data_IF_189155917105
#
_entry.id   IF_189155917105
#
_cell.length_a   1.000
_cell.length_b   1.000
_cell.length_c   1.000
_cell.angle_alpha   90.00
_cell.angle_beta   90.00
_cell.angle_gamma   90.00
#
_symmetry.space_group_name_H-M   'P 1'
#
loop_
_entity.id
_entity.type
_entity.pdbx_description
1 polymer ?
#
# COMPACT_ATOMS: atom_id res chain seq x y z
N UNK A 1 -5.56 14.80 0.56
CA UNK A 1 -5.52 14.98 1.49
C UNK A 1 -4.46 14.98 2.34
N UNK A 2 -4.38 13.78 2.84
CA UNK A 2 -2.91 13.41 4.01
C UNK A 2 -2.12 13.89 3.30
N UNK A 3 -1.49 14.19 2.11
CA UNK A 3 -0.16 14.68 1.80
C UNK A 3 0.18 16.10 1.96
N UNK A 4 -0.83 17.02 1.53
CA UNK A 4 -0.85 18.08 2.26
C UNK A 4 -0.86 18.50 4.03
N UNK A 5 -1.26 17.44 4.74
CA UNK A 5 -1.55 17.81 5.87
C UNK A 5 -0.17 17.81 6.50
N UNK A 6 0.60 16.54 5.76
CA UNK A 6 2.15 16.49 5.99
C UNK A 6 3.12 17.28 6.37
N UNK A 7 2.90 18.47 5.68
CA UNK A 7 3.39 19.82 5.20
C UNK A 7 3.29 20.31 6.56
N UNK A 8 2.20 20.47 7.81
CA UNK A 8 2.31 21.17 8.80
C UNK A 8 2.87 20.66 9.90
N UNK A 9 2.85 21.36 10.98
CA UNK A 9 3.48 21.21 12.64
C UNK A 9 2.53 20.36 13.25
N UNK A 10 2.23 18.80 12.44
CA UNK A 10 0.87 17.93 13.20
C UNK A 10 1.06 16.64 13.38
N UNK A 11 1.02 16.00 14.49
CA UNK A 11 0.90 14.45 14.71
C UNK A 11 -0.15 13.67 13.85
N UNK A 12 -0.11 13.07 12.84
CA UNK A 12 -1.09 12.80 11.85
C UNK A 12 -1.34 11.06 12.23
N UNK A 13 -2.33 11.08 12.70
CA UNK A 13 -2.78 9.58 12.98
C UNK A 13 -4.42 9.30 11.42
N UNK A 14 -3.91 8.14 11.13
CA UNK A 14 -5.02 7.76 9.92
C UNK A 14 -5.17 6.41 10.05
N UNK A 15 -6.53 6.50 10.44
CA UNK A 15 -7.63 5.23 10.46
C UNK A 15 -7.99 4.93 9.10
N UNK A 16 -7.40 3.18 8.74
CA UNK A 16 -7.92 3.34 7.29
C UNK A 16 -8.91 2.07 7.06
N UNK A 17 -9.94 2.06 6.45
CA UNK A 17 -10.57 0.60 6.49
C UNK A 17 -9.91 -0.28 5.73
N UNK A 18 -10.10 -1.53 6.12
CA UNK A 18 -9.45 -2.94 5.13
C UNK A 18 -10.61 -3.72 4.62
N UNK A 19 -11.38 -2.79 4.15
CA UNK A 19 -12.98 -3.25 3.49
C UNK A 19 -12.65 -2.82 2.12
N UNK A 20 -11.56 -2.35 1.15
CA UNK A 20 -11.55 -2.20 -0.27
C UNK A 20 -11.43 -2.97 -1.48
N UNK A 21 -12.60 -3.37 -2.06
CA UNK A 21 -12.75 -4.13 -2.70
C UNK A 21 -12.42 -4.44 -4.35
N UNK A 22 -11.90 -3.13 -5.12
CA UNK A 22 -11.66 -2.80 -6.38
C UNK A 22 -10.47 -3.62 -7.37
N UNK A 23 -11.03 -4.65 -7.51
CA UNK A 23 -10.15 -5.05 -8.83
C UNK A 23 -8.95 -6.46 -8.44
N UNK A 24 -7.71 -6.39 -9.06
CA UNK A 24 -7.12 -7.65 -8.83
C UNK A 24 -6.22 -7.61 -7.86
N UNK A 25 -6.91 -7.05 -6.50
CA UNK A 25 -6.63 -6.92 -5.09
C UNK A 25 -7.73 -7.79 -4.67
N UNK A 26 -8.49 -8.53 -5.70
CA UNK A 26 -9.85 -9.67 -5.28
C UNK A 26 -8.64 -10.77 -4.70
N UNK A 27 -7.80 -10.84 -5.92
CA UNK A 27 -6.75 -12.61 -6.06
C UNK A 27 -5.79 -12.83 -5.15
N UNK A 28 -5.07 -11.68 -4.76
CA UNK A 28 -4.09 -11.37 -3.60
C UNK A 28 -5.17 -11.30 -2.43
N UNK A 29 -6.41 -10.87 -2.22
CA UNK A 29 -6.75 -11.30 -0.80
C UNK A 29 -6.94 -12.91 -1.04
N UNK A 30 -7.57 -13.18 -1.98
CA UNK A 30 -8.14 -15.20 -1.41
C UNK A 30 -6.98 -15.43 -0.98
N UNK A 31 -5.55 -15.18 -1.99
CA UNK A 31 -4.39 -15.99 -1.55
C UNK A 31 -3.54 -15.41 -0.17
N UNK A 32 -4.09 -14.27 0.19
CA UNK A 32 -2.71 -13.42 0.93
C UNK A 32 -3.48 -13.09 2.22
N UNK A 33 -5.13 -13.12 2.37
CA UNK A 33 -6.21 -12.60 3.19
C UNK A 33 -6.12 -11.39 4.06
N UNK A 34 -5.14 -10.48 2.80
CA UNK A 34 -5.15 -8.74 3.19
C UNK A 34 -5.48 -7.73 1.95
N UNK A 35 -6.48 -6.70 2.50
CA UNK A 35 -6.70 -5.66 1.54
C UNK A 35 -5.84 -4.37 1.56
N UNK A 36 -4.61 -4.34 0.73
CA UNK A 36 -3.87 -3.73 0.97
C UNK A 36 -3.98 -2.42 0.36
N UNK A 37 -4.77 -1.91 -0.43
CA UNK A 37 -4.75 -0.90 -1.24
C UNK A 37 -5.13 0.41 -0.61
N UNK A 38 -5.84 0.63 0.53
CA UNK A 38 -6.33 1.90 1.24
C UNK A 38 -5.25 2.36 1.90
N UNK A 39 -4.14 1.05 2.57
CA UNK A 39 -3.20 1.31 3.13
C UNK A 39 -2.21 1.73 2.74
N UNK A 40 -1.38 1.48 1.49
CA UNK A 40 -0.66 1.84 0.22
C UNK A 40 -1.03 3.47 0.26
N UNK A 41 -2.03 3.42 -0.47
CA UNK A 41 -2.51 4.89 -0.81
C UNK A 41 -1.91 5.78 0.60
N UNK A 42 -1.93 5.38 1.36
CA UNK A 42 -1.97 6.23 2.85
C UNK A 42 -0.18 6.64 3.26
N UNK A 43 0.10 5.16 2.73
CA UNK A 43 1.51 5.13 3.07
C UNK A 43 2.43 5.94 1.94
N UNK A 44 1.65 6.10 0.99
CA UNK A 44 2.32 6.48 -0.24
C UNK A 44 1.82 8.46 0.33
N UNK A 45 0.90 8.82 0.36
CA UNK A 45 0.27 10.02 0.80
C UNK A 45 1.31 10.13 2.43
N UNK A 46 2.11 9.30 2.86
CA UNK A 46 2.70 10.01 4.52
C UNK A 46 4.41 9.94 4.17
N UNK A 47 4.87 8.82 3.43
CA UNK A 47 5.76 8.38 3.27
C UNK A 47 6.78 9.76 2.88
N UNK A 48 8.02 9.68 2.96
CA UNK A 48 9.52 10.84 2.76
C UNK A 48 10.14 10.19 2.00
N UNK A 49 9.91 9.90 0.56
CA UNK A 49 10.54 8.79 -0.53
C UNK A 49 10.90 9.61 -1.83
N UNK A 50 11.59 9.24 -2.55
CA UNK A 50 12.03 9.89 -3.63
C UNK A 50 10.97 9.60 -4.63
N UNK A 51 10.67 10.41 -5.88
CA UNK A 51 9.23 10.15 -6.45
C UNK A 51 9.43 8.93 -7.38
N UNK A 52 10.61 8.49 -7.81
CA UNK A 52 10.11 7.34 -8.22
C UNK A 52 10.17 6.36 -7.22
N UNK A 53 10.30 6.10 -6.19
CA UNK A 53 9.74 5.24 -5.35
C UNK A 53 8.26 5.27 -5.04
N UNK A 54 7.53 6.58 -4.87
CA UNK A 54 6.44 6.50 -4.67
C UNK A 54 5.51 6.10 -6.59
N UNK A 55 6.33 6.49 -7.48
CA UNK A 55 5.78 5.79 -8.91
C UNK A 55 6.08 4.70 -8.79
N UNK A 56 7.27 3.87 -8.57
CA UNK A 56 6.80 2.46 -7.89
C UNK A 56 5.94 1.57 -7.30
N UNK A 57 5.77 2.64 -5.85
CA UNK A 57 4.82 2.07 -4.94
C UNK A 57 3.27 1.95 -5.94
N UNK A 58 2.99 3.25 -6.53
CA UNK A 58 1.54 3.26 -7.07
C UNK A 58 1.74 2.12 -8.39
N UNK A 59 3.00 1.85 -8.84
CA UNK A 59 2.05 1.24 -9.93
C UNK A 59 1.50 0.12 -10.26
N UNK A 60 0.72 -0.02 -11.66
CA UNK A 60 0.10 -1.02 -11.90
C UNK A 60 0.11 -1.47 -13.14
N UNK A 61 0.35 -3.53 -12.79
CA UNK A 61 0.84 -3.84 -13.97
C UNK A 61 -0.44 -4.04 -15.13
N UNK A 62 0.44 -3.36 -16.42
CA UNK A 62 -0.86 -3.44 -17.56
C UNK A 62 -0.57 -4.55 -18.63
N UNK A 63 0.56 -5.46 -18.41
CA UNK A 63 0.71 -6.03 -19.32
C UNK A 63 1.51 -7.44 -18.73
N UNK A 64 1.79 -8.36 -19.31
CA UNK A 64 1.95 -9.37 -18.86
C UNK A 64 1.33 -10.87 -18.16
N UNK A 65 1.20 -11.95 -18.46
CA UNK A 65 -0.47 -12.67 -18.22
C UNK A 65 -0.77 -12.74 -16.62
N UNK A 66 -0.03 -13.06 -15.77
CA UNK A 66 -0.35 -13.18 -14.30
C UNK A 66 -0.33 -12.36 -13.19
N UNK A 67 0.65 -11.34 -13.83
CA UNK A 67 0.98 -9.94 -13.11
C UNK A 67 -0.47 -8.63 -13.43
N UNK A 68 -0.88 -8.74 -14.80
CA UNK A 68 -1.65 -7.81 -14.97
C UNK A 68 -2.61 -7.46 -14.43
N UNK A 69 -2.81 -6.48 -14.33
CA UNK A 69 -4.17 -5.58 -13.05
C UNK A 69 -3.15 -5.29 -11.92
N UNK A 70 -2.53 -6.26 -11.05
CA UNK A 70 -1.66 -6.22 -9.85
C UNK A 70 -0.70 -5.02 -9.77
N UNK A 71 -1.13 -4.25 -8.50
CA UNK A 71 -0.31 -3.21 -7.82
C UNK A 71 1.19 -3.52 -7.45
N UNK A 72 2.39 -3.10 -7.93
CA UNK A 72 3.35 -3.35 -7.20
C UNK A 72 3.35 -3.18 -5.66
N UNK A 73 3.01 -1.72 -5.16
CA UNK A 73 3.00 -1.77 -4.17
C UNK A 73 1.83 -2.68 -3.34
N UNK A 74 0.94 -3.20 -3.12
CA UNK A 74 0.16 -4.19 -2.80
C UNK A 74 0.90 -5.99 -3.26
N UNK A 75 2.30 -5.66 -3.72
CA UNK A 75 2.81 -7.11 -4.06
C UNK A 75 3.54 -7.04 -2.64
N UNK A 76 4.26 -5.67 -2.25
CA UNK A 76 5.25 -5.49 -1.57
C UNK A 76 4.65 -5.66 -0.17
N UNK A 77 3.66 -5.08 0.32
CA UNK A 77 2.64 -5.45 1.32
C UNK A 77 2.55 -6.82 1.62
N UNK A 78 2.00 -7.48 0.41
CA UNK A 78 2.23 -8.96 0.74
C UNK A 78 3.33 -9.54 1.02
N UNK A 79 4.36 -9.18 0.32
CA UNK A 79 5.49 -9.75 0.70
C UNK A 79 5.98 -9.41 2.45
N UNK A 80 5.54 -8.10 2.60
CA UNK A 80 5.88 -8.40 3.95
C UNK A 80 5.48 -8.66 4.95
N UNK A 81 4.46 -9.03 4.78
CA UNK A 81 2.91 -9.72 5.56
C UNK A 81 3.89 -10.97 5.59
N UNK A 82 3.84 -11.83 4.58
CA UNK A 82 4.65 -13.22 4.43
C UNK A 82 6.07 -12.81 5.25
N UNK A 83 6.82 -12.18 4.86
CA UNK A 83 8.11 -12.36 5.87
C UNK A 83 7.48 -12.06 7.41
N UNK A 84 7.24 -11.23 8.30
CA UNK A 84 6.88 -10.71 9.88
C UNK A 84 5.60 -11.59 9.86
N UNK A 85 4.95 -12.42 9.74
CA UNK A 85 3.53 -12.90 10.07
C UNK A 85 2.78 -11.88 10.34
N UNK A 86 2.87 -10.97 10.02
CA UNK A 86 2.06 -9.47 10.81
C UNK A 86 1.95 -8.34 10.02
N UNK A 87 0.83 -8.20 9.22
CA UNK A 87 0.49 -7.12 8.70
C UNK A 87 0.29 -5.80 9.03
N UNK A 88 0.22 -5.87 10.50
CA UNK A 88 0.61 -4.58 11.62
C UNK A 88 2.05 -3.96 11.75
N UNK A 89 2.97 -4.94 12.02
CA UNK A 89 4.18 -4.85 12.14
C UNK A 89 5.04 -3.65 10.81
N UNK A 90 4.11 -3.06 10.52
CA UNK A 90 5.41 -1.58 9.94
C UNK A 90 5.63 -0.96 10.60
N UNK A 91 6.91 -0.66 10.45
CA UNK A 91 7.84 0.23 10.84
C UNK A 91 7.24 1.96 11.09
N UNK A 92 7.20 2.52 12.36
CA UNK A 92 6.83 3.95 12.52
C UNK A 92 7.23 5.08 10.91
N UNK A 93 6.59 5.21 10.11
CA UNK A 93 7.28 5.92 9.48
C UNK A 93 7.66 7.42 9.83
N UNK A 94 9.10 7.81 10.30
CA UNK A 94 9.43 8.87 10.45
C UNK A 94 9.77 9.75 9.21
#
# INVERSE_FOLDING_TARGET
>A
MLRGLKTKPVDITAIVTVADDGGSSGRLRHDLNIPPGDIRNVLAALSDVEPLVEDLFQHRFNKGNDLTGHSLGNLILAAMTNITGDFFFMPSLK
#
